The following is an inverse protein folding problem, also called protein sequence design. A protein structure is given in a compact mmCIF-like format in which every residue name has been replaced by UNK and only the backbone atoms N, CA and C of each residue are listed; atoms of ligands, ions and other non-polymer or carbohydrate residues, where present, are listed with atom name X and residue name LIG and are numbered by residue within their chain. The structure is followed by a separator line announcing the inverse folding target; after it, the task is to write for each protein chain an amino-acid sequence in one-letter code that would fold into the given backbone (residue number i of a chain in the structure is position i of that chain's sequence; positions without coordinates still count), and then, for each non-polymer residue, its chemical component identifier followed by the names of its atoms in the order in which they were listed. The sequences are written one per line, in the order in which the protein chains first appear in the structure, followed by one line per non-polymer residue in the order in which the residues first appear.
data_IF_708525252472
#
_entry.id   IF_708525252472
#
_cell.length_a   1.000
_cell.length_b   1.000
_cell.length_c   1.000
_cell.angle_alpha   90.00
_cell.angle_beta   90.00
_cell.angle_gamma   90.00
#
_symmetry.space_group_name_H-M   'P 1'
#
loop_
_entity.id
_entity.type
_entity.pdbx_description
1 polymer ?
#
# COMPACT_ATOMS: atom_id res chain seq x y z
N UNK A 1 5.22 -85.57 -37.67
CA UNK A 1 4.32 -85.73 -36.44
C UNK A 1 5.47 -85.29 -35.11
N UNK A 2 5.54 -84.00 -34.68
CA UNK A 2 5.07 -83.17 -34.05
C UNK A 2 5.10 -83.87 -32.68
N UNK A 3 6.56 -83.30 -31.93
CA UNK A 3 7.02 -83.76 -30.39
C UNK A 3 7.71 -82.21 -30.22
N UNK A 4 7.06 -81.01 -30.47
CA UNK A 4 7.39 -79.51 -30.39
C UNK A 4 6.84 -79.86 -28.31
N UNK A 5 7.06 -80.58 -27.84
CA UNK A 5 6.81 -80.68 -26.25
C UNK A 5 7.43 -79.95 -25.71
N UNK A 6 6.57 -78.48 -25.50
CA UNK A 6 6.55 -77.38 -24.65
C UNK A 6 6.76 -78.53 -22.71
N UNK A 7 8.20 -78.09 -22.71
CA UNK A 7 9.53 -78.60 -21.57
C UNK A 7 9.25 -77.07 -20.54
N UNK A 8 8.41 -76.66 -20.86
CA UNK A 8 7.90 -75.66 -19.14
C UNK A 8 8.01 -76.45 -18.05
N UNK A 9 9.99 -76.00 -17.76
CA UNK A 9 10.29 -76.51 -16.76
C UNK A 9 10.44 -75.70 -15.87
N UNK A 10 9.21 -75.65 -14.57
CA UNK A 10 9.20 -74.74 -13.69
C UNK A 10 10.51 -74.15 -13.10
N UNK A 11 10.49 -72.78 -13.01
CA UNK A 11 11.77 -72.27 -12.26
C UNK A 11 11.85 -72.49 -10.85
N UNK A 12 11.13 -73.40 -10.07
CA UNK A 12 10.87 -73.51 -9.06
C UNK A 12 10.66 -74.93 -8.58
N UNK A 13 11.93 -75.69 -8.18
CA UNK A 13 11.98 -76.84 -7.83
C UNK A 13 12.53 -77.51 -6.40
N UNK A 14 11.73 -76.18 -5.39
CA UNK A 14 11.88 -76.96 -4.09
C UNK A 14 10.74 -76.09 -3.29
N UNK A 15 9.95 -76.96 -2.35
CA UNK A 15 8.64 -75.91 -1.41
C UNK A 15 9.63 -74.59 -1.00
N UNK A 16 10.65 -74.50 -0.38
CA UNK A 16 11.71 -73.54 0.10
C UNK A 16 11.61 -72.27 -1.13
N UNK A 17 11.77 -72.67 -2.22
CA UNK A 17 11.66 -71.94 -3.39
C UNK A 17 10.25 -70.93 -4.05
N UNK A 18 9.43 -71.96 -3.20
CA UNK A 18 7.92 -71.24 -3.92
C UNK A 18 7.97 -70.51 -2.99
N UNK A 19 7.89 -70.76 -1.62
CA UNK A 19 7.56 -69.72 -0.30
C UNK A 19 9.13 -68.37 -0.32
N UNK A 20 9.73 -68.42 -0.84
CA UNK A 20 11.01 -67.52 -1.17
C UNK A 20 9.77 -66.54 -2.51
N UNK A 21 9.45 -67.03 -3.69
CA UNK A 21 8.94 -66.17 -5.11
C UNK A 21 7.61 -65.75 -4.44
N UNK A 22 6.55 -66.23 -3.67
CA UNK A 22 5.48 -65.83 -3.31
C UNK A 22 5.69 -64.77 -2.08
N UNK A 23 6.53 -64.93 -1.38
CA UNK A 23 6.89 -64.08 0.02
C UNK A 23 7.84 -62.59 -1.02
N UNK A 24 8.78 -63.02 -2.06
CA UNK A 24 9.17 -61.81 -3.13
C UNK A 24 8.26 -61.05 -3.57
N UNK A 25 6.99 -62.12 -4.36
CA UNK A 25 5.92 -60.87 -5.45
C UNK A 25 5.34 -60.44 -4.11
N UNK A 26 5.15 -60.61 -3.11
CA UNK A 26 4.73 -59.75 -2.40
C UNK A 26 4.91 -58.54 -1.63
N UNK A 27 5.99 -58.76 -1.21
CA UNK A 27 7.08 -57.59 -0.98
C UNK A 27 7.35 -56.68 -2.24
N UNK A 28 7.67 -56.88 -3.20
CA UNK A 28 7.39 -56.03 -4.48
C UNK A 28 6.23 -55.15 -4.37
N UNK A 29 5.32 -55.59 -4.36
CA UNK A 29 4.31 -55.09 -4.54
C UNK A 29 3.88 -54.17 -3.58
N UNK A 30 4.14 -54.59 -2.18
CA UNK A 30 3.54 -53.67 -0.85
C UNK A 30 4.60 -52.72 -1.23
N UNK A 31 6.19 -52.92 -1.71
CA UNK A 31 7.37 -51.79 -1.87
C UNK A 31 6.69 -50.54 -2.95
N UNK A 32 6.28 -51.46 -4.30
CA UNK A 32 5.52 -50.72 -5.49
C UNK A 32 4.78 -49.95 -4.74
N UNK A 33 3.53 -50.60 -4.33
CA UNK A 33 2.33 -49.35 -3.22
C UNK A 33 3.10 -48.21 -2.87
N UNK A 34 3.98 -48.43 -1.86
CA UNK A 34 4.52 -48.00 -0.90
C UNK A 34 5.40 -46.42 -1.84
N UNK A 35 6.11 -46.63 -3.08
CA UNK A 35 7.04 -46.09 -3.71
C UNK A 35 5.68 -45.16 -4.39
N UNK A 36 4.36 -45.79 -4.85
CA UNK A 36 3.78 -45.57 -5.93
C UNK A 36 2.74 -44.25 -4.54
N UNK A 37 2.82 -44.74 -3.62
CA UNK A 37 1.74 -43.69 -2.59
C UNK A 37 2.70 -41.99 -2.41
N UNK A 38 3.88 -42.88 -2.30
CA UNK A 38 5.33 -41.57 -1.96
C UNK A 38 5.36 -40.44 -3.31
N UNK A 39 5.27 -41.35 -4.68
CA UNK A 39 5.22 -40.31 -5.74
C UNK A 39 3.76 -39.41 -5.85
N UNK A 40 3.02 -39.84 -5.79
CA UNK A 40 1.17 -39.44 -5.64
C UNK A 40 1.21 -38.23 -4.58
N UNK A 41 1.97 -38.64 -3.29
CA UNK A 41 1.45 -37.32 -2.23
C UNK A 41 2.99 -36.55 -2.16
N UNK A 42 3.83 -36.53 -2.28
CA UNK A 42 4.88 -35.83 -2.63
C UNK A 42 5.11 -34.82 -3.89
N UNK A 43 4.12 -35.21 -4.92
CA UNK A 43 3.80 -34.22 -5.80
C UNK A 43 2.61 -33.63 -5.29
N UNK A 44 2.93 -32.16 -4.73
CA UNK A 44 1.53 -31.33 -4.61
C UNK A 44 1.22 -31.13 -5.94
N UNK A 45 -0.06 -31.40 -6.60
CA UNK A 45 -0.47 -30.86 -7.57
C UNK A 45 -1.54 -29.77 -6.99
N UNK A 46 -0.08 -28.91 -7.13
CA UNK A 46 -1.00 -27.77 -7.37
C UNK A 46 -1.90 -26.99 -7.98
N UNK A 47 -3.09 -27.07 -8.06
CA UNK A 47 -3.97 -26.44 -8.78
C UNK A 47 -3.44 -25.13 -9.25
N UNK A 48 -4.08 -24.70 -10.81
CA UNK A 48 -4.46 -22.81 -10.72
C UNK A 48 -5.26 -22.36 -9.98
N UNK A 49 -4.40 -21.70 -9.40
CA UNK A 49 -4.87 -20.62 -8.34
C UNK A 49 -4.72 -21.55 -6.53
N UNK A 50 -3.76 -22.80 -6.16
CA UNK A 50 -3.74 -23.09 -5.19
C UNK A 50 -2.41 -22.09 -4.28
N UNK A 51 -2.16 -21.19 -4.74
CA UNK A 51 -0.58 -20.43 -4.63
C UNK A 51 -1.45 -18.81 -4.66
N UNK A 52 -2.83 -18.74 -4.78
CA UNK A 52 -3.13 -17.24 -5.68
C UNK A 52 -3.36 -16.33 -3.94
N UNK A 53 -3.31 -16.98 -2.34
CA UNK A 53 -3.10 -16.60 -1.58
C UNK A 53 -1.23 -16.45 -0.78
N UNK A 54 -0.71 -17.06 -1.51
CA UNK A 54 0.28 -17.26 -1.03
C UNK A 54 0.97 -15.97 -0.73
N UNK A 55 2.13 -15.88 -0.02
CA UNK A 55 3.01 -14.25 0.63
C UNK A 55 3.13 -13.79 -0.53
N UNK A 56 3.75 -14.11 -1.05
CA UNK A 56 4.64 -13.70 -2.31
C UNK A 56 3.86 -13.57 -3.77
N UNK A 57 2.36 -14.34 -3.43
CA UNK A 57 1.23 -13.59 -5.07
C UNK A 57 0.94 -12.23 -3.83
N UNK A 58 0.47 -12.26 -3.13
CA UNK A 58 0.10 -10.97 -2.47
C UNK A 58 1.13 -10.14 -2.86
N UNK A 59 2.48 -10.29 -2.45
CA UNK A 59 3.51 -8.74 -2.69
C UNK A 59 3.62 -8.73 -3.76
N UNK A 60 3.60 -9.56 -4.58
CA UNK A 60 3.68 -8.93 -6.20
C UNK A 60 2.57 -8.08 -6.16
N UNK A 61 1.44 -8.36 -6.17
CA UNK A 61 -0.11 -7.87 -6.05
C UNK A 61 0.09 -6.31 -5.95
N UNK A 62 0.52 -6.03 -4.50
CA UNK A 62 0.78 -4.70 -4.05
C UNK A 62 1.68 -4.12 -4.54
N UNK A 63 2.68 -4.57 -4.93
CA UNK A 63 3.83 -3.83 -5.26
C UNK A 63 3.71 -2.29 -6.57
N UNK A 64 2.74 -2.58 -7.31
CA UNK A 64 2.23 -1.19 -7.64
C UNK A 64 1.81 -0.09 -7.21
N UNK A 65 1.09 -0.88 -6.05
CA UNK A 65 1.07 0.31 -4.84
C UNK A 65 1.57 0.48 -3.83
N UNK A 66 2.55 0.03 -3.28
CA UNK A 66 3.29 -0.27 -2.38
C UNK A 66 4.82 0.83 -2.95
N UNK A 67 5.24 0.36 -4.03
CA UNK A 67 6.39 0.99 -4.74
C UNK A 67 6.14 2.49 -5.62
N UNK A 68 4.46 2.54 -6.55
CA UNK A 68 4.55 3.36 -6.96
C UNK A 68 3.81 4.33 -6.14
N UNK A 69 4.08 5.29 -5.98
CA UNK A 69 3.54 7.17 -5.47
C UNK A 69 3.06 7.25 -4.85
N UNK A 70 2.29 5.80 -3.68
CA UNK A 70 1.55 6.51 -2.71
C UNK A 70 2.42 6.72 -1.28
N UNK A 71 2.61 8.26 -0.80
CA UNK A 71 2.83 8.59 -0.13
C UNK A 71 2.11 7.95 1.10
N UNK A 72 1.79 7.04 1.65
CA UNK A 72 1.66 6.72 2.98
C UNK A 72 2.11 7.18 4.01
N UNK A 73 1.13 8.46 4.56
CA UNK A 73 0.83 9.34 5.54
C UNK A 73 0.70 8.87 6.98
N UNK A 74 2.09 8.16 7.45
CA UNK A 74 1.94 7.93 8.94
C UNK A 74 1.03 8.70 9.86
N UNK A 75 0.27 8.15 10.15
CA UNK A 75 -0.91 9.09 10.85
C UNK A 75 -0.53 9.55 12.33
N UNK A 76 0.49 8.47 12.74
CA UNK A 76 1.55 8.43 14.10
C UNK A 76 2.93 9.16 14.22
N UNK A 77 2.73 9.81 12.62
CA UNK A 77 4.46 10.16 12.24
C UNK A 77 3.98 11.95 12.57
N UNK A 78 5.13 12.85 13.08
CA UNK A 78 5.27 14.19 13.35
C UNK A 78 4.63 14.30 11.61
N UNK A 79 3.19 15.36 11.92
CA UNK A 79 2.53 15.79 10.57
C UNK A 79 3.80 17.16 10.35
N UNK A 80 4.25 16.59 8.96
CA UNK A 80 4.88 17.59 8.33
C UNK A 80 4.13 19.08 7.67
N UNK A 81 4.63 20.12 8.08
CA UNK A 81 3.32 21.30 7.55
C UNK A 81 3.69 21.30 6.11
N UNK A 82 2.62 21.46 5.56
CA UNK A 82 3.34 21.86 4.17
C UNK A 82 3.37 23.02 3.70
N UNK A 83 4.13 23.55 2.72
CA UNK A 83 4.02 24.56 2.41
C UNK A 83 3.04 25.41 1.20
N UNK A 84 3.05 26.86 1.01
CA UNK A 84 1.74 27.79 0.67
C UNK A 84 1.61 26.91 -0.91
N UNK A 85 2.58 26.88 -1.86
CA UNK A 85 2.65 26.35 -3.04
C UNK A 85 2.31 25.13 -2.94
N UNK A 86 2.76 24.19 -1.94
CA UNK A 86 2.32 22.47 -2.09
C UNK A 86 0.98 22.53 -1.89
N UNK A 87 0.64 23.33 -0.64
CA UNK A 87 -1.73 23.36 -0.57
C UNK A 87 -1.80 23.71 -1.74
N UNK A 88 -1.57 25.00 -2.70
CA UNK A 88 -2.49 25.33 -3.45
C UNK A 88 -2.46 24.52 -4.86
N UNK A 89 -1.43 23.83 -4.75
CA UNK A 89 -1.28 23.14 -6.19
C UNK A 89 -1.85 21.33 -5.65
N UNK A 90 -2.04 21.29 -4.17
CA UNK A 90 -2.43 20.16 -3.90
C UNK A 90 -4.53 20.07 -3.83
N UNK A 91 -4.91 21.12 -3.56
CA UNK A 91 -6.11 21.87 -3.27
C UNK A 91 -6.34 22.68 -3.46
N UNK A 92 -5.77 24.13 -3.91
CA UNK A 92 -6.29 25.23 -4.05
C UNK A 92 -6.83 25.89 -5.67
N UNK A 93 -5.76 25.08 -6.45
CA UNK A 93 -5.36 25.19 -7.86
C UNK A 93 -6.94 24.83 -8.36
N UNK A 94 -7.58 23.98 -7.73
CA UNK A 94 -8.56 23.36 -8.76
C UNK A 94 -9.62 24.43 -8.99
N UNK A 95 -9.84 25.18 -8.03
CA UNK A 95 -10.74 26.45 -8.47
C UNK A 95 -9.98 27.84 -8.83
N UNK A 96 -8.87 28.14 -7.94
CA UNK A 96 -8.30 29.25 -8.47
C UNK A 96 -7.51 29.40 -9.59
N UNK A 97 -6.80 28.49 -10.34
CA UNK A 97 -6.38 28.19 -11.68
C UNK A 97 -6.68 28.61 -12.22
N UNK A 98 -8.38 28.13 -12.65
CA UNK A 98 -9.55 28.79 -13.72
C UNK A 98 -9.70 29.73 -13.47
N UNK A 99 -10.05 30.20 -12.05
CA UNK A 99 -11.60 30.77 -11.50
C UNK A 99 -12.85 30.35 -11.68
N UNK A 100 -13.02 29.14 -11.48
CA UNK A 100 -14.05 28.42 -11.27
C UNK A 100 -14.69 29.29 -10.22
N UNK A 101 -16.47 29.29 -10.87
CA UNK A 101 -17.09 29.77 -9.91
C UNK A 101 -17.06 31.00 -9.01
N UNK A 102 -16.66 31.46 -10.21
CA UNK A 102 -15.77 33.23 -10.03
C UNK A 102 -15.19 33.00 -8.54
N UNK A 103 -14.22 32.19 -8.67
CA UNK A 103 -13.00 31.70 -7.37
C UNK A 103 -11.97 33.37 -8.33
N UNK A 104 -11.06 33.58 -7.25
CA UNK A 104 -10.31 34.75 -7.73
C UNK A 104 -9.00 34.07 -8.42
N UNK A 105 -8.62 34.42 -9.61
CA UNK A 105 -7.74 33.81 -10.07
C UNK A 105 -6.25 33.89 -10.09
N UNK A 106 -5.66 32.59 -9.38
CA UNK A 106 -3.97 32.96 -9.51
C UNK A 106 -2.93 34.08 -10.28
N UNK A 107 -2.82 35.01 -9.21
CA UNK A 107 -1.35 35.43 -10.31
C UNK A 107 -2.48 36.92 -10.91
N UNK A 108 -3.82 37.43 -10.66
CA UNK A 108 -4.71 38.12 -11.47
C UNK A 108 -5.01 39.51 -10.37
N UNK A 109 -3.55 40.38 -10.75
CA UNK A 109 -4.03 41.76 -9.52
C UNK A 109 -5.64 42.19 -9.64
N UNK A 110 -6.32 42.20 -10.65
CA UNK A 110 -7.35 43.05 -10.95
C UNK A 110 -8.07 42.16 -10.07
N UNK A 111 -8.57 40.92 -10.04
CA UNK A 111 -10.13 40.31 -8.96
C UNK A 111 -8.76 40.38 -7.50
N UNK A 112 -7.50 39.92 -7.41
CA UNK A 112 -7.56 40.17 -5.93
C UNK A 112 -7.21 41.44 -5.20
N UNK A 113 -7.54 42.82 -6.01
CA UNK A 113 -6.84 43.89 -5.62
C UNK A 113 -8.17 44.39 -4.51
N UNK A 114 -9.15 44.07 -4.40
CA UNK A 114 -10.36 44.19 -3.45
C UNK A 114 -10.09 43.53 -2.32
N UNK A 115 -10.28 42.44 -2.40
CA UNK A 115 -9.50 41.11 -1.66
C UNK A 115 -8.90 41.13 -1.07
N UNK A 116 -7.56 41.97 -1.29
CA UNK A 116 -6.05 42.37 -0.85
C UNK A 116 -6.49 44.15 0.19
N UNK A 117 -7.06 44.11 -0.59
CA UNK A 117 -7.65 45.67 0.57
C UNK A 117 -8.80 45.08 1.90
N UNK A 118 -9.23 44.23 1.95
CA UNK A 118 -9.61 43.46 3.38
C UNK A 118 -8.52 43.36 4.25
N UNK A 119 -7.52 43.42 3.50
CA UNK A 119 -6.55 42.71 4.78
C UNK A 119 -5.89 41.56 5.03
N UNK A 120 -4.92 41.02 5.30
CA UNK A 120 -5.02 39.85 5.77
C UNK A 120 -5.51 38.83 6.60
N UNK A 121 -6.04 39.17 7.62
CA UNK A 121 -6.71 38.78 8.61
C UNK A 121 -7.91 37.95 8.21
N UNK A 122 -8.74 39.01 7.72
CA UNK A 122 -9.92 38.73 6.65
C UNK A 122 -9.72 37.87 5.67
N UNK A 123 -8.95 37.72 5.21
CA UNK A 123 -8.44 37.16 3.75
C UNK A 123 -8.39 35.29 4.51
N UNK A 124 -7.79 35.29 5.21
CA UNK A 124 -7.41 34.04 5.87
C UNK A 124 -8.62 33.28 6.55
N UNK A 125 -9.33 34.61 7.33
CA UNK A 125 -10.95 33.99 7.95
C UNK A 125 -11.57 33.24 7.47
N UNK A 126 -11.78 33.93 6.23
CA UNK A 126 -12.53 33.27 4.87
C UNK A 126 -11.76 32.50 4.26
N UNK A 127 -10.45 31.82 4.22
CA UNK A 127 -10.17 30.95 3.33
C UNK A 127 -10.17 29.39 4.63
N UNK A 128 -10.27 29.49 5.94
CA UNK A 128 -10.12 28.91 6.82
C UNK A 128 -12.20 28.12 6.85
N UNK A 129 -12.78 29.74 7.20
CA UNK A 129 -14.18 29.05 7.69
C UNK A 129 -14.71 28.78 6.11
N UNK A 130 -14.55 29.41 5.31
CA UNK A 130 -15.05 29.35 3.75
C UNK A 130 -15.96 30.53 4.24
N UNK A 131 -16.38 30.35 2.45
CA UNK A 131 -16.93 31.84 1.61
C UNK A 131 -17.69 31.89 0.61
N UNK A 132 -19.23 32.01 0.65
CA UNK A 132 -19.87 31.45 -0.36
C UNK A 132 -19.78 30.56 -1.35
N UNK A 133 -19.58 30.20 -2.30
CA UNK A 133 -18.54 28.95 -2.96
C UNK A 133 -17.61 28.22 -2.78
N UNK A 134 -16.55 28.69 -1.87
CA UNK A 134 -15.28 28.44 -1.59
C UNK A 134 -15.51 27.40 -0.04
N UNK A 135 -15.24 26.33 -0.11
CA UNK A 135 -15.64 25.53 1.24
C UNK A 135 -14.76 25.99 2.60
N UNK A 136 -14.66 25.33 3.26
CA UNK A 136 -14.15 25.57 4.71
C UNK A 136 -12.33 25.34 4.45
N UNK A 137 -11.37 25.69 4.86
CA UNK A 137 -10.01 25.27 4.07
C UNK A 137 -9.75 24.58 2.92
N UNK A 138 -10.37 25.09 1.98
CA UNK A 138 -10.50 25.13 0.63
C UNK A 138 -10.60 23.18 0.25
N UNK A 139 -12.01 22.60 0.96
CA UNK A 139 -12.46 21.81 1.07
C UNK A 139 -11.53 20.13 1.81
N UNK A 140 -10.50 20.99 1.73
CA UNK A 140 -9.84 19.86 2.26
C UNK A 140 -9.41 19.61 4.22
N UNK A 141 -10.23 19.14 4.81
CA UNK A 141 -10.14 19.22 6.08
C UNK A 141 -8.98 18.61 6.97
N UNK A 142 -8.04 18.16 6.29
CA UNK A 142 -6.84 17.49 6.66
C UNK A 142 -5.60 18.39 7.18
N UNK A 143 -5.89 20.06 6.43
CA UNK A 143 -5.16 21.09 6.23
C UNK A 143 -5.16 21.43 7.66
N UNK A 144 -4.21 22.17 7.95
CA UNK A 144 -4.04 22.80 9.14
C UNK A 144 -4.27 24.20 8.85
N UNK A 145 -4.60 25.24 9.99
CA UNK A 145 -5.09 26.79 9.60
C UNK A 145 -3.77 27.25 9.38
N UNK A 146 -2.33 26.56 9.80
CA UNK A 146 -0.91 27.25 9.35
C UNK A 146 -1.02 26.75 7.50
N UNK A 147 -1.28 25.87 7.29
CA UNK A 147 -0.99 25.57 5.53
C UNK A 147 -1.97 25.63 4.98
N UNK A 148 -3.36 26.24 5.49
CA UNK A 148 -4.14 27.43 4.70
C UNK A 148 -3.45 28.72 4.64
N UNK A 149 -2.93 29.47 5.91
CA UNK A 149 -2.53 30.63 5.93
C UNK A 149 -1.01 30.97 4.81
N UNK A 150 -0.79 29.83 4.84
CA UNK A 150 0.73 29.93 3.79
C UNK A 150 0.49 29.79 2.19
N UNK A 151 -0.63 29.14 2.13
CA UNK A 151 -1.48 29.08 0.87
C UNK A 151 -1.72 30.20 0.71
N UNK A 152 -2.75 30.90 1.74
CA UNK A 152 -3.24 32.26 1.11
C UNK A 152 -2.29 33.30 1.07
N UNK A 153 -1.05 33.20 1.61
CA UNK A 153 -0.23 34.05 1.37
C UNK A 153 0.56 34.00 -0.31
N UNK A 154 0.96 32.72 -0.27
CA UNK A 154 1.25 32.30 -1.85
C UNK A 154 0.35 32.81 -3.02
N UNK A 155 -0.67 32.69 -2.78
CA UNK A 155 -1.40 33.00 -3.44
C UNK A 155 -1.72 34.80 -3.79
N UNK A 156 -2.05 35.42 -2.22
CA UNK A 156 -1.90 36.87 -2.45
C UNK A 156 -0.51 37.74 -2.94
N UNK A 157 0.24 36.88 -2.61
CA UNK A 157 1.87 37.65 -3.22
C UNK A 157 1.53 37.38 -4.53
N UNK A 158 1.34 36.55 -5.44
CA UNK A 158 1.26 36.11 -6.45
C UNK A 158 0.85 36.94 -7.40
N UNK A 159 -0.42 37.57 -6.60
CA UNK A 159 -1.66 38.40 -6.93
C UNK A 159 -1.51 39.94 -6.70
N UNK A 160 -0.51 40.55 -6.38
CA UNK A 160 0.29 42.07 -5.77
C UNK A 160 -0.02 41.85 -4.52
N UNK A 161 -0.43 41.19 -3.68
CA UNK A 161 -0.28 41.33 -2.00
C UNK A 161 1.38 40.99 -1.74
N UNK A 162 1.47 41.52 -0.34
CA UNK A 162 2.39 41.68 0.39
C UNK A 162 2.50 41.31 1.68
N UNK A 163 2.02 40.22 2.20
CA UNK A 163 2.01 39.20 3.17
C UNK A 163 3.09 38.46 3.75
N UNK A 164 3.23 38.33 5.04
CA UNK A 164 4.26 37.68 5.56
C UNK A 164 3.74 36.46 5.62
N UNK A 165 4.54 35.73 5.44
CA UNK A 165 4.09 33.75 5.78
C UNK A 165 4.23 33.42 6.87
N UNK A 166 3.23 33.09 7.19
CA UNK A 166 3.55 32.79 9.18
C UNK A 166 4.50 31.44 9.13
N UNK A 167 5.16 32.13 10.16
CA UNK A 167 6.44 31.18 10.93
C UNK A 167 5.91 29.77 11.57
N UNK A 168 6.32 28.73 11.25
CA UNK A 168 6.10 27.49 11.62
C UNK A 168 6.24 27.80 12.93
N UNK A 169 5.38 27.35 13.81
CA UNK A 169 5.88 26.97 15.77
C UNK A 169 6.96 25.95 15.09
N UNK A 170 7.91 26.18 15.81
CA UNK A 170 8.90 25.07 15.86
C UNK A 170 8.21 23.80 16.34
N UNK A 171 7.90 22.53 15.80
CA UNK A 171 7.66 21.27 16.46
C UNK A 171 7.75 21.47 18.33
N UNK A 172 6.76 21.48 18.57
CA UNK A 172 6.93 21.39 20.20
C UNK A 172 8.06 20.44 20.15
N UNK A 173 9.11 20.37 20.84
CA UNK A 173 10.04 20.02 21.23
C UNK A 173 9.43 18.48 22.11
N UNK A 174 9.56 17.28 21.11
CA UNK A 174 9.44 15.95 22.01
C UNK A 174 9.28 15.89 23.30
N UNK A 175 7.99 15.75 24.03
CA UNK A 175 7.91 16.21 24.89
C UNK A 175 8.52 14.52 25.46
N UNK A 176 10.01 15.17 26.05
CA UNK A 176 10.54 13.76 26.31
C UNK A 176 9.78 13.36 27.91
N UNK A 177 9.04 12.00 27.28
CA UNK A 177 8.28 11.35 27.81
C UNK A 177 8.40 9.46 27.35
N UNK A 178 9.69 8.91 26.86
CA UNK A 178 9.93 7.32 26.96
C UNK A 178 9.95 7.33 27.92
N UNK A 179 9.36 6.24 28.76
CA UNK A 179 9.56 6.00 30.14
C UNK A 179 9.94 4.45 29.12
N UNK A 180 10.92 4.11 30.07
CA UNK A 180 11.47 2.67 29.40
C UNK A 180 10.29 1.61 29.84
N UNK A 181 10.17 0.89 28.86
CA UNK A 181 9.10 -0.34 28.90
C UNK A 181 9.91 -0.95 30.14
N UNK A 182 9.04 -1.86 30.85
CA UNK A 182 9.65 -2.90 31.83
C UNK A 182 9.66 -3.82 31.27
N UNK A 183 10.80 -4.69 30.99
CA UNK A 183 10.78 -6.11 30.62
C UNK A 183 9.95 -6.89 31.46
N UNK A 184 9.01 -7.71 30.85
CA UNK A 184 8.48 -8.94 31.40
C UNK A 184 9.74 -10.04 31.98
N UNK A 185 9.83 -9.99 33.46
CA UNK A 185 10.17 -11.43 34.20
C UNK A 185 9.94 -12.38 33.63
N UNK A 186 10.51 -13.42 33.88
CA UNK A 186 10.08 -14.54 33.14
C UNK A 186 10.10 -15.53 34.94
#
# INVERSE_FOLDING_TARGET
MSDAHNEQQSAIKTPKQLLAAVAGFFLITVIGIILLVQFVTAQKLTGAGTDSQSPEAIAERLSPVANAGFTFKDASGPKVLQGGEAVYTATCVACHGAGVAGAPKFGDAGSWSARLAQGYDTVLKHAIVGLRAMPAKGGNPDLDDVEVARAVVYMANASGGKFKEPEVPAPAAAADGAAPAAEPAK
#
